data_IF_815626569576
#
_entry.id   IF_815626569576
#
_cell.length_a   1.000
_cell.length_b   1.000
_cell.length_c   1.000
_cell.angle_alpha   90.00
_cell.angle_beta   90.00
_cell.angle_gamma   90.00
#
_symmetry.space_group_name_H-M   'P 1'
#
loop_
_entity.id
_entity.type
_entity.pdbx_description
1 polymer ?
#
# COMPACT_ATOMS: atom_id res chain seq x y z
N UNK A 1 56.76 3.01 -5.97
CA UNK A 1 55.60 2.53 -5.03
C UNK A 1 54.59 3.34 -3.99
N UNK A 2 53.44 3.60 -5.10
CA UNK A 2 52.55 4.29 -4.18
C UNK A 2 51.20 3.43 -4.25
N UNK A 3 50.66 3.56 -2.77
CA UNK A 3 49.95 2.79 -2.25
C UNK A 3 48.15 3.41 -2.62
N UNK A 4 47.65 2.58 -2.95
CA UNK A 4 46.25 2.78 -3.43
C UNK A 4 45.76 2.36 -1.35
N UNK A 5 45.29 3.85 -1.02
CA UNK A 5 44.09 3.55 -0.29
C UNK A 5 42.91 3.33 -0.70
N UNK A 6 42.35 2.44 -0.78
CA UNK A 6 41.23 1.62 -0.68
C UNK A 6 40.37 3.05 0.63
N UNK A 7 39.58 3.83 -0.03
CA UNK A 7 38.68 4.52 0.47
C UNK A 7 37.08 3.39 0.79
N UNK A 8 36.63 2.77 1.45
CA UNK A 8 35.89 2.17 2.13
C UNK A 8 35.17 3.19 2.91
N UNK A 9 33.40 3.51 2.42
CA UNK A 9 32.47 4.05 3.05
C UNK A 9 32.57 3.76 4.52
N UNK A 10 32.92 4.66 5.61
CA UNK A 10 32.42 4.16 7.31
C UNK A 10 31.06 3.97 6.85
N UNK A 11 31.11 2.86 7.09
CA UNK A 11 29.36 2.56 8.25
C UNK A 11 29.49 3.64 9.22
N UNK A 12 28.56 5.11 8.62
CA UNK A 12 28.08 5.86 9.66
C UNK A 12 27.17 4.72 10.59
N UNK A 13 27.52 4.28 11.81
CA UNK A 13 26.10 3.53 12.80
C UNK A 13 24.98 4.03 12.80
N UNK A 14 24.57 4.57 11.75
CA UNK A 14 23.26 5.10 11.74
C UNK A 14 22.31 3.51 11.98
N UNK A 15 21.71 3.84 13.35
CA UNK A 15 20.55 2.57 13.51
C UNK A 15 19.55 2.68 12.48
N UNK A 16 19.21 1.92 11.76
CA UNK A 16 18.13 1.58 10.54
C UNK A 16 16.76 1.37 11.74
N UNK A 17 15.78 2.65 12.15
CA UNK A 17 14.66 2.73 12.65
C UNK A 17 13.74 0.90 12.17
N UNK A 18 12.83 0.50 13.13
CA UNK A 18 12.02 -0.98 13.00
C UNK A 18 11.26 -0.06 11.44
N UNK A 19 11.18 0.25 10.41
CA UNK A 19 9.96 0.48 9.33
C UNK A 19 8.47 -0.90 9.15
N UNK A 20 7.54 -0.51 9.49
CA UNK A 20 6.34 -0.71 8.72
C UNK A 20 6.18 -0.20 7.11
N UNK A 21 6.12 -1.44 6.07
CA UNK A 21 6.48 -1.12 4.95
C UNK A 21 4.17 -1.53 4.84
N UNK A 22 3.04 -0.53 4.16
CA UNK A 22 2.14 -0.52 3.95
C UNK A 22 1.83 -0.38 2.12
N UNK A 23 1.89 -1.27 1.52
CA UNK A 23 1.64 -1.38 0.09
C UNK A 23 1.01 -2.70 -0.34
N UNK A 24 0.34 -2.32 -1.51
CA UNK A 24 -0.58 -3.16 -1.87
C UNK A 24 0.13 -4.57 -2.49
N UNK A 25 1.94 -4.35 -2.94
CA UNK A 25 2.57 -5.63 -3.13
C UNK A 25 3.43 -5.56 -2.18
N UNK A 26 4.22 -6.79 -2.66
CA UNK A 26 5.24 -7.46 -1.77
C UNK A 26 6.74 -7.30 -1.84
N UNK A 27 7.85 -7.62 -1.40
CA UNK A 27 8.90 -7.68 -1.97
C UNK A 27 9.26 -9.02 -2.66
N UNK A 28 9.40 -8.76 -4.39
CA UNK A 28 9.80 -10.00 -5.20
C UNK A 28 10.37 -9.81 -5.96
N UNK A 29 10.60 -10.46 -7.07
CA UNK A 29 11.75 -9.77 -8.69
C UNK A 29 10.62 -10.46 -9.60
N UNK A 30 9.43 -10.18 -9.52
CA UNK A 30 7.89 -10.39 -10.87
C UNK A 30 6.92 -9.39 -10.92
N UNK A 31 7.06 -8.35 -10.12
CA UNK A 31 6.25 -7.50 -9.93
C UNK A 31 6.82 -6.12 -10.13
N UNK A 32 6.24 -5.43 -11.17
CA UNK A 32 7.19 -4.15 -11.19
C UNK A 32 7.08 -3.14 -9.36
N UNK A 33 5.88 -3.29 -8.75
CA UNK A 33 5.93 -2.85 -7.11
C UNK A 33 6.96 -3.72 -6.30
N UNK A 34 7.36 -4.80 -6.41
CA UNK A 34 7.71 -5.84 -5.51
C UNK A 34 9.28 -5.50 -5.98
N UNK A 35 9.77 -5.43 -7.06
CA UNK A 35 11.19 -5.06 -7.72
C UNK A 35 11.51 -3.73 -7.06
N UNK A 36 10.88 -2.87 -7.53
CA UNK A 36 11.29 -1.39 -6.80
C UNK A 36 11.20 -1.19 -5.03
N UNK A 37 10.35 -2.30 -4.46
CA UNK A 37 10.33 -2.09 -2.88
C UNK A 37 11.86 -3.08 -2.63
N UNK A 38 11.84 -3.67 -3.25
CA UNK A 38 13.19 -4.61 -3.35
C UNK A 38 14.34 -3.54 -3.30
N UNK A 39 14.81 -2.79 -4.08
CA UNK A 39 15.57 -2.06 -4.46
C UNK A 39 15.74 -0.72 -3.54
N UNK A 40 14.77 -0.34 -3.18
CA UNK A 40 14.45 0.93 -2.61
C UNK A 40 15.00 0.82 -0.69
N UNK A 41 14.96 -1.01 -0.63
CA UNK A 41 14.87 -0.89 1.10
C UNK A 41 16.25 -1.99 0.91
N UNK A 42 17.13 -1.80 -0.19
CA UNK A 42 18.34 -2.67 -0.58
C UNK A 42 19.14 -2.41 0.88
N UNK A 43 19.34 -3.19 1.49
CA UNK A 43 20.66 -2.72 2.71
C UNK A 43 19.87 -2.57 3.69
N UNK A 44 18.87 -2.40 3.94
CA UNK A 44 17.83 -2.62 5.33
C UNK A 44 18.48 -3.83 5.65
N UNK A 45 18.53 -3.60 7.43
CA UNK A 45 18.24 -5.05 7.79
C UNK A 45 16.86 -5.65 8.32
N UNK A 46 17.07 -6.66 6.95
CA UNK A 46 16.05 -7.38 7.54
C UNK A 46 14.69 -7.64 8.77
N UNK A 47 15.59 -7.94 9.61
CA UNK A 47 15.15 -7.55 11.14
C UNK A 47 13.90 -6.59 11.31
N UNK A 48 14.50 -5.47 10.98
CA UNK A 48 14.22 -4.20 10.47
C UNK A 48 12.93 -3.55 9.80
N UNK A 49 12.62 -4.64 8.81
CA UNK A 49 11.97 -4.35 8.18
C UNK A 49 10.08 -5.49 8.53
N UNK A 50 9.06 -5.08 8.12
CA UNK A 50 8.04 -5.23 8.23
C UNK A 50 6.71 -4.94 6.89
N UNK A 51 6.36 -6.37 6.34
CA UNK A 51 5.76 -5.37 5.14
C UNK A 51 3.92 -6.15 5.50
N UNK A 52 2.90 -5.23 5.27
CA UNK A 52 1.58 -5.67 5.32
C UNK A 52 1.31 -4.79 3.52
N UNK A 53 0.48 -6.35 3.38
CA UNK A 53 0.74 -6.62 1.89
C UNK A 53 -0.80 -7.29 1.41
N UNK A 54 -1.80 -6.95 -0.06
CA UNK A 54 -2.97 -7.79 -0.37
C UNK A 54 -2.39 -9.39 -1.15
N UNK A 55 -1.12 -8.45 -1.92
CA UNK A 55 -0.03 -9.27 -3.04
C UNK A 55 -0.60 -10.77 -2.92
N UNK A 56 -0.85 -11.69 -3.23
CA UNK A 56 -1.43 -13.14 -3.62
C UNK A 56 0.68 -14.08 -3.52
N UNK A 57 1.00 -13.16 -4.08
CA UNK A 57 2.45 -13.65 -4.20
C UNK A 57 3.34 -13.94 -3.19
N UNK A 58 4.23 -15.05 -3.01
CA UNK A 58 5.11 -15.07 -1.89
C UNK A 58 6.04 -13.97 -1.89
N UNK A 59 6.03 -13.47 -0.08
CA UNK A 59 7.42 -12.78 -0.71
C UNK A 59 8.67 -13.26 -0.03
N UNK A 60 9.46 -12.44 -0.84
CA UNK A 60 10.96 -12.65 -0.74
C UNK A 60 11.61 -12.11 0.97
N UNK A 61 11.91 -13.21 1.37
CA UNK A 61 12.58 -13.69 2.62
C UNK A 61 14.09 -12.88 3.18
N UNK A 62 15.03 -13.09 1.68
CA UNK A 62 16.21 -12.51 1.85
C UNK A 62 15.68 -10.80 1.96
N UNK A 63 14.76 -10.34 1.42
CA UNK A 63 14.45 -8.87 1.97
C UNK A 63 13.50 -8.40 3.20
N UNK A 64 13.01 -8.89 3.56
CA UNK A 64 12.05 -8.57 4.27
C UNK A 64 11.45 -10.46 5.78
N UNK A 65 11.85 -10.63 6.59
CA UNK A 65 10.99 -12.09 6.95
C UNK A 65 9.80 -11.61 7.90
N UNK A 66 9.08 -10.45 7.97
CA UNK A 66 8.01 -10.21 8.74
C UNK A 66 6.91 -9.70 7.72
N UNK A 67 6.26 -10.63 7.17
CA UNK A 67 5.13 -10.35 6.22
C UNK A 67 3.75 -10.53 6.86
N UNK A 68 2.75 -9.72 6.61
CA UNK A 68 1.11 -10.24 7.21
C UNK A 68 0.59 -9.45 5.73
N UNK A 69 -0.19 -10.72 4.89
CA UNK A 69 -1.00 -11.03 3.81
C UNK A 69 -2.53 -10.73 4.56
N UNK A 70 -2.86 -9.40 4.24
CA UNK A 70 -4.74 -8.83 4.08
C UNK A 70 -5.15 -9.91 3.99
N UNK A 71 -5.97 -10.29 4.51
CA UNK A 71 -7.15 -11.17 4.09
C UNK A 71 -8.61 -10.48 3.94
N UNK A 72 -10.00 -11.35 3.61
CA UNK A 72 -11.13 -11.29 3.78
C UNK A 72 -11.40 -10.46 5.15
N UNK A 73 -10.66 -10.85 6.60
CA UNK A 73 -11.06 -10.00 7.32
C UNK A 73 -10.99 -9.26 7.64
N UNK A 74 -9.96 -8.27 7.19
CA UNK A 74 -9.35 -6.88 7.23
C UNK A 74 -9.89 -6.42 5.69
N UNK A 75 -10.08 -6.68 4.59
CA UNK A 75 -10.29 -6.15 4.34
C UNK A 75 -12.14 -6.96 2.82
N UNK A 76 -12.81 -6.76 3.27
CA UNK A 76 -13.84 -7.32 2.76
C UNK A 76 -15.48 -6.31 1.61
N UNK A 77 -16.04 -6.91 1.01
CA UNK A 77 -17.37 -6.21 0.69
C UNK A 77 -18.41 -6.47 1.87
N UNK A 78 -18.83 -4.79 1.92
CA UNK A 78 -19.75 -4.89 2.72
C UNK A 78 -20.93 -4.98 2.47
N UNK A 79 -21.77 -5.85 2.94
CA UNK A 79 -23.74 -6.08 3.09
C UNK A 79 -24.17 -4.85 2.27
N UNK A 80 -25.11 -5.25 1.18
CA UNK A 80 -25.43 -6.38 1.38
C UNK A 80 -24.99 -7.21 -0.16
N UNK A 81 -23.27 -6.23 -0.09
CA UNK A 81 -22.86 -6.25 -1.76
C UNK A 81 -22.05 -8.07 -1.20
N UNK A 82 -21.76 -7.62 0.26
CA UNK A 82 -20.77 -9.49 0.56
C UNK A 82 -21.78 -10.56 0.17
N UNK A 83 -22.87 -10.25 -0.14
CA UNK A 83 -24.34 -11.64 -0.45
C UNK A 83 -24.06 -12.21 -1.81
N UNK A 84 -23.63 -11.52 -2.65
CA UNK A 84 -24.19 -11.43 -3.74
C UNK A 84 -22.14 -11.40 -4.80
N UNK A 85 -21.84 -10.82 -4.09
CA UNK A 85 -20.38 -11.03 -4.94
C UNK A 85 -19.16 -11.61 -4.05
N UNK A 86 -18.62 -12.34 -4.69
CA UNK A 86 -17.00 -13.16 -4.20
C UNK A 86 -16.28 -12.39 -3.40
N UNK A 87 -15.67 -12.91 -2.16
CA UNK A 87 -15.01 -12.02 -1.48
C UNK A 87 -13.13 -11.78 -2.31
N UNK A 88 -12.82 -10.29 -1.98
CA UNK A 88 -12.09 -8.85 -2.61
C UNK A 88 -10.78 -9.84 -2.65
N UNK A 89 -10.28 -10.68 -1.34
CA UNK A 89 -8.97 -10.93 -1.62
C UNK A 89 -9.10 -13.08 -0.88
N UNK A 90 -9.46 -13.27 -2.49
CA UNK A 90 -9.93 -14.88 -2.37
C UNK A 90 -8.13 -15.74 -2.20
N UNK A 91 -8.26 -16.34 -1.04
CA UNK A 91 -7.35 -17.06 -1.24
C UNK A 91 -7.18 -18.24 -1.50
N UNK A 92 -6.44 -18.84 -3.11
CA UNK A 92 -6.18 -19.40 -3.41
C UNK A 92 -6.23 -19.76 -5.25
N UNK A 93 -6.07 -20.74 -5.95
CA UNK A 93 -5.52 -19.96 -7.08
C UNK A 93 -6.86 -21.28 -7.69
N UNK A 94 -7.97 -21.65 -6.46
CA UNK A 94 -9.15 -22.75 -6.85
C UNK A 94 -10.35 -21.55 -7.36
N UNK A 95 -9.75 -20.33 -7.21
CA UNK A 95 -11.88 -19.77 -7.21
C UNK A 95 -11.85 -19.49 -8.23
N UNK A 96 -11.38 -20.02 -9.52
CA UNK A 96 -11.36 -19.45 -10.81
C UNK A 96 -12.91 -19.72 -11.74
N UNK A 97 -13.33 -21.11 -11.32
CA UNK A 97 -14.32 -21.72 -11.96
C UNK A 97 -15.32 -21.34 -11.05
N UNK A 98 -15.67 -21.25 -10.45
CA UNK A 98 -17.64 -20.40 -9.65
C UNK A 98 -17.34 -19.11 -9.87
N UNK A 99 -16.42 -17.80 -10.37
CA UNK A 99 -16.50 -16.86 -10.42
C UNK A 99 -17.30 -16.47 -11.76
N UNK A 100 -17.14 -17.23 -12.86
CA UNK A 100 -17.38 -16.85 -13.77
C UNK A 100 -19.10 -16.81 -14.41
N UNK A 101 -19.90 -17.82 -13.40
CA UNK A 101 -21.09 -18.19 -13.70
C UNK A 101 -22.00 -17.10 -12.72
N UNK A 102 -21.17 -16.98 -11.38
CA UNK A 102 -21.94 -15.46 -11.03
C UNK A 102 -21.29 -14.71 -11.53
N UNK A 103 -21.02 -14.28 -12.39
CA UNK A 103 -20.79 -12.93 -12.72
C UNK A 103 -21.57 -12.50 -14.06
N UNK A 104 -22.06 -13.43 -14.55
CA UNK A 104 -22.59 -13.57 -15.53
C UNK A 104 -24.34 -12.87 -15.17
N UNK A 105 -24.48 -13.54 -13.48
CA UNK A 105 -25.83 -13.11 -13.49
C UNK A 105 -25.99 -11.93 -12.71
N UNK A 106 -24.88 -10.60 -12.25
CA UNK A 106 -24.72 -9.80 -11.54
C UNK A 106 -24.10 -8.93 -12.22
N UNK A 107 -23.83 -9.10 -13.44
CA UNK A 107 -23.25 -7.96 -14.23
C UNK A 107 -23.45 -6.77 -14.89
N UNK A 108 -24.87 -6.70 -14.36
CA UNK A 108 -25.71 -5.49 -14.00
C UNK A 108 -25.40 -4.64 -12.81
N UNK A 109 -24.76 -5.34 -11.85
CA UNK A 109 -25.20 -4.83 -10.63
C UNK A 109 -23.45 -4.53 -10.56
N UNK A 110 -22.32 -5.20 -11.29
CA UNK A 110 -21.39 -4.20 -11.35
C UNK A 110 -20.82 -3.38 -12.28
N UNK A 111 -21.86 -3.23 -13.39
CA UNK A 111 -22.00 -2.07 -14.16
C UNK A 111 -22.47 -0.70 -13.14
N UNK A 112 -23.64 -0.82 -13.13
CA UNK A 112 -24.07 0.02 -11.92
C UNK A 112 -23.27 0.61 -10.68
N UNK A 113 -22.63 -0.16 -9.94
CA UNK A 113 -21.52 -0.17 -8.73
C UNK A 113 -20.35 0.61 -9.32
N UNK A 114 -19.88 -0.02 -10.80
CA UNK A 114 -18.58 0.67 -10.97
C UNK A 114 -17.40 -0.42 -10.89
N UNK A 115 -16.29 0.56 -10.88
CA UNK A 115 -15.03 -0.62 -10.71
C UNK A 115 -14.88 -1.87 -9.60
N UNK A 116 -15.49 -1.17 -8.08
CA UNK A 116 -15.26 -1.53 -6.64
C UNK A 116 -16.85 -1.31 -6.59
N UNK A 117 -17.08 -2.18 -5.60
CA UNK A 117 -17.96 -2.85 -4.71
C UNK A 117 -17.48 -1.68 -3.20
N UNK A 118 -18.34 -1.36 -2.74
CA UNK A 118 -18.51 -0.42 -1.16
C UNK A 118 -17.43 -1.67 -0.28
N UNK A 119 -16.43 -1.41 0.18
CA UNK A 119 -15.53 -2.44 1.20
C UNK A 119 -15.48 -2.32 2.25
N UNK A 120 -15.53 -2.68 3.31
CA UNK A 120 -15.66 -2.54 4.64
C UNK A 120 -13.31 -3.08 4.95
N UNK A 121 -13.28 -2.09 5.72
CA UNK A 121 -12.36 -2.62 6.52
C UNK A 121 -11.87 -2.12 8.14
N UNK A 122 -11.11 -3.42 8.13
CA UNK A 122 -11.03 -3.94 9.62
C UNK A 122 -9.72 -3.67 10.53
N UNK A 123 -9.59 -3.21 10.85
CA UNK A 123 -8.22 -3.10 12.20
C UNK A 123 -8.42 -4.25 13.14
N UNK A 124 -8.21 -6.03 12.33
CA UNK A 124 -8.48 -6.98 13.49
C UNK A 124 -7.66 -6.90 14.75
N UNK A 125 -7.76 -7.84 15.41
CA UNK A 125 -7.09 -8.00 16.88
C UNK A 125 -5.66 -8.68 16.29
N UNK A 126 -5.95 -9.71 15.57
CA UNK A 126 -5.13 -10.11 14.78
C UNK A 126 -3.76 -10.08 14.40
N UNK A 127 -4.17 -8.33 13.34
CA UNK A 127 -3.21 -7.46 12.70
C UNK A 127 -2.95 -6.58 13.61
N UNK A 128 -3.76 -6.39 14.92
CA UNK A 128 -3.24 -5.46 16.01
C UNK A 128 -1.79 -5.86 16.45
N UNK A 129 -2.26 -7.65 16.83
CA UNK A 129 -1.34 -7.90 17.86
C UNK A 129 0.32 -7.97 17.19
N UNK A 130 -0.14 -8.29 16.21
CA UNK A 130 1.16 -8.55 15.10
C UNK A 130 2.06 -6.99 14.61
N UNK A 131 1.62 -5.97 14.35
CA UNK A 131 2.23 -4.92 14.67
C UNK A 131 2.72 -4.35 16.14
N UNK A 132 2.13 -4.88 17.07
CA UNK A 132 2.43 -4.29 18.24
C UNK A 132 3.52 -5.37 18.55
N UNK A 133 3.29 -6.47 18.24
CA UNK A 133 4.93 -7.51 18.57
C UNK A 133 6.22 -6.93 17.53
N UNK A 134 5.94 -6.35 16.54
CA UNK A 134 7.40 -5.32 16.15
C UNK A 134 7.52 -4.73 16.18
N UNK A 135 6.84 -3.69 17.34
CA UNK A 135 7.42 -2.31 17.52
C UNK A 135 7.85 -1.35 16.57
N UNK A 136 6.96 -0.82 15.69
CA UNK A 136 7.32 -0.10 14.28
C UNK A 136 7.60 1.05 14.84
N UNK A 137 8.61 1.99 14.92
CA UNK A 137 8.91 3.41 14.79
C UNK A 137 8.93 4.46 13.74
N UNK A 138 8.25 3.84 12.61
CA UNK A 138 8.00 4.58 11.13
C UNK A 138 7.19 3.61 10.47
N UNK A 139 6.12 4.24 9.32
CA UNK A 139 5.64 3.73 8.39
C UNK A 139 5.94 4.31 7.09
N UNK A 140 5.78 3.24 6.16
CA UNK A 140 6.07 3.81 4.99
C UNK A 140 4.92 3.21 4.40
N UNK A 141 4.45 4.10 3.23
CA UNK A 141 3.06 3.31 2.25
C UNK A 141 2.67 3.90 1.03
N UNK A 142 2.63 2.65 0.43
CA UNK A 142 1.76 3.05 -0.88
C UNK A 142 0.42 3.11 -0.92
N UNK A 143 -0.19 4.41 -1.08
CA UNK A 143 -2.08 4.69 -1.04
C UNK A 143 -2.37 4.60 -2.04
N UNK A 144 -3.32 3.57 -2.50
CA UNK A 144 -4.04 3.81 -4.16
C UNK A 144 -5.41 3.33 -3.96
N UNK A 145 -6.43 2.23 -2.91
CA UNK A 145 -7.66 2.07 -3.04
C UNK A 145 -8.09 2.51 -1.47
N UNK A 146 -9.35 2.53 -2.16
CA UNK A 146 -10.25 2.98 -0.60
C UNK A 146 -10.42 2.57 0.47
N UNK A 147 -10.57 1.04 0.00
CA UNK A 147 -10.60 -0.28 1.55
C UNK A 147 -9.27 0.07 1.97
N UNK A 148 -8.14 0.30 1.42
CA UNK A 148 -6.50 -0.04 1.53
C UNK A 148 -6.27 1.40 2.37
N UNK A 149 -6.79 2.72 1.92
CA UNK A 149 -6.44 3.82 2.83
C UNK A 149 -7.88 3.80 3.81
N UNK A 150 -8.75 3.14 3.92
CA UNK A 150 -9.59 3.07 5.15
C UNK A 150 -8.82 1.66 6.22
N UNK A 151 -8.57 1.09 5.90
CA UNK A 151 -7.40 0.33 6.96
C UNK A 151 -6.25 0.87 7.48
N UNK A 152 -5.54 1.57 6.31
CA UNK A 152 -4.71 2.69 7.20
C UNK A 152 -4.38 3.31 8.08
N UNK A 153 -6.10 4.36 7.62
CA UNK A 153 -6.56 5.57 8.61
C UNK A 153 -6.65 4.79 9.75
N UNK A 154 -7.20 3.78 10.16
CA UNK A 154 -7.59 2.58 11.18
C UNK A 154 -5.89 2.53 11.82
N UNK A 155 -5.37 2.21 10.96
CA UNK A 155 -3.52 1.28 11.66
C UNK A 155 -3.06 3.03 12.57
N UNK A 156 -3.15 4.06 11.63
CA UNK A 156 -3.03 5.12 11.89
C UNK A 156 -3.20 5.73 13.08
N UNK A 157 -4.70 6.01 13.64
CA UNK A 157 -5.63 5.81 14.51
C UNK A 157 -4.62 5.53 15.73
N UNK A 158 -4.74 4.13 15.48
CA UNK A 158 -4.41 3.43 16.94
C UNK A 158 -2.84 3.41 17.38
N UNK A 159 -1.71 3.50 16.26
CA UNK A 159 -0.37 3.82 16.96
C UNK A 159 0.19 4.72 16.62
N UNK A 160 -0.01 6.13 16.06
CA UNK A 160 0.17 7.08 15.80
C UNK A 160 1.62 7.84 15.58
N UNK A 161 1.89 6.69 14.66
CA UNK A 161 3.73 6.63 14.46
C UNK A 161 3.88 7.52 13.22
N UNK A 162 4.91 7.94 12.93
CA UNK A 162 5.62 9.40 11.88
C UNK A 162 5.43 8.28 10.20
N UNK A 163 5.13 8.76 9.44
CA UNK A 163 5.00 7.65 8.16
C UNK A 163 5.35 8.99 6.91
N UNK A 164 5.88 8.69 5.69
CA UNK A 164 6.29 8.50 4.97
C UNK A 164 4.94 7.76 3.52
N UNK A 165 4.03 9.05 2.70
CA UNK A 165 3.74 8.33 1.41
C UNK A 165 4.63 8.82 0.44
N UNK A 166 4.58 7.34 -0.39
CA UNK A 166 4.91 7.36 -1.59
C UNK A 166 3.93 7.26 -2.82
N UNK A 167 3.48 8.45 -3.56
CA UNK A 167 2.70 8.11 -5.15
C UNK A 167 3.20 7.58 -6.46
N UNK A 168 3.37 6.79 -6.26
CA UNK A 168 4.31 6.18 -7.45
C UNK A 168 3.25 5.87 -9.06
N UNK A 169 2.33 7.07 -9.26
CA UNK A 169 1.73 6.84 -10.54
C UNK A 169 0.11 8.22 -10.35
N UNK A 170 0.13 8.81 -11.10
CA UNK A 170 -1.54 9.62 -10.70
C UNK A 170 -2.82 8.75 -10.61
N UNK A 171 -3.23 8.08 -10.31
CA UNK A 171 -4.25 7.00 -9.98
C UNK A 171 -5.09 8.08 -8.91
N UNK A 172 -5.25 9.27 -8.47
CA UNK A 172 -6.11 9.90 -7.86
C UNK A 172 -6.34 11.04 -8.86
N UNK A 173 -5.85 10.98 -10.34
CA UNK A 173 -6.80 11.36 -11.11
C UNK A 173 -8.04 10.67 -11.96
N UNK A 174 -7.99 9.45 -11.89
CA UNK A 174 -8.64 8.24 -12.41
C UNK A 174 -9.72 7.35 -12.06
N UNK A 175 -9.25 7.46 -10.74
CA UNK A 175 -9.98 6.96 -9.48
C UNK A 175 -11.51 7.13 -9.21
N UNK A 176 -11.46 5.75 -9.31
CA UNK A 176 -13.29 6.31 -8.98
C UNK A 176 -14.20 6.81 -10.05
N UNK A 177 -13.84 7.13 -11.38
CA UNK A 177 -14.59 7.51 -12.48
C UNK A 177 -16.39 7.02 -12.93
N UNK A 178 -16.20 5.84 -12.77
CA UNK A 178 -17.15 4.69 -13.31
C UNK A 178 -18.14 4.45 -12.01
N UNK A 179 -19.64 4.35 -12.52
CA UNK A 179 -20.90 3.52 -11.75
C UNK A 179 -21.43 5.07 -10.59
N UNK A 180 -22.30 4.27 -10.35
CA UNK A 180 -23.25 5.52 -9.86
C UNK A 180 -22.82 5.67 -7.87
N UNK A 181 -22.46 4.68 -7.67
CA UNK A 181 -21.35 5.39 -6.26
C UNK A 181 -20.07 6.08 -6.37
N UNK A 182 -19.38 5.62 -7.99
CA UNK A 182 -18.30 6.52 -7.86
C UNK A 182 -17.89 7.76 -7.57
N UNK A 183 -18.62 8.68 -7.99
CA UNK A 183 -18.33 10.63 -7.58
C UNK A 183 -18.37 9.99 -6.19
N UNK A 184 -19.07 9.78 -5.28
CA UNK A 184 -18.65 9.39 -3.92
C UNK A 184 -17.43 8.30 -2.90
N UNK A 185 -17.28 7.52 -4.03
CA UNK A 185 -16.35 6.46 -3.53
C UNK A 185 -15.09 7.57 -3.84
N UNK A 186 -15.22 8.20 -4.34
CA UNK A 186 -14.03 9.23 -5.30
C UNK A 186 -13.96 10.42 -4.20
N UNK A 187 -14.88 11.24 -3.73
CA UNK A 187 -14.65 12.12 -2.64
C UNK A 187 -14.00 11.75 -1.53
N UNK A 188 -14.60 10.41 -1.26
CA UNK A 188 -14.08 9.87 0.01
C UNK A 188 -12.19 9.73 -0.23
N UNK A 189 -12.21 9.04 -1.45
CA UNK A 189 -10.66 8.50 -1.94
C UNK A 189 -9.46 9.56 -1.63
N UNK A 190 -10.31 10.59 -1.90
CA UNK A 190 -9.39 11.92 -2.37
C UNK A 190 -9.68 12.92 -0.89
N UNK A 191 -10.63 12.80 -0.10
CA UNK A 191 -10.35 13.36 0.92
C UNK A 191 -9.63 12.75 2.32
N UNK A 192 -9.41 11.58 2.04
CA UNK A 192 -8.57 10.69 2.73
C UNK A 192 -6.97 10.66 2.21
N UNK A 193 -7.06 10.66 1.27
CA UNK A 193 -5.43 11.09 0.51
C UNK A 193 -4.95 12.44 0.99
N UNK A 194 -6.14 13.66 1.01
CA UNK A 194 -5.70 14.78 1.55
C UNK A 194 -5.04 14.91 2.77
N UNK A 195 -5.93 14.23 3.57
CA UNK A 195 -5.33 13.84 5.39
C UNK A 195 -4.33 12.59 5.61
N UNK A 196 -4.15 12.26 4.30
CA UNK A 196 -3.04 11.30 4.65
C UNK A 196 -1.75 11.99 4.51
N UNK A 197 -1.57 13.01 3.37
CA UNK A 197 -0.64 13.86 2.69
C UNK A 197 -0.29 14.96 3.72
N UNK A 198 -1.67 15.82 4.49
CA UNK A 198 -1.49 16.53 5.49
C UNK A 198 -0.90 16.59 6.90
N UNK A 199 -0.83 14.92 7.34
CA UNK A 199 -0.12 14.08 8.08
C UNK A 199 1.30 13.70 8.29
N UNK A 200 1.36 13.31 6.80
CA UNK A 200 2.61 12.72 6.41
C UNK A 200 4.37 13.53 6.82
N UNK A 201 5.07 12.56 7.39
CA UNK A 201 6.09 13.47 7.69
C UNK A 201 6.75 13.74 6.32
N UNK A 202 6.99 12.41 5.21
CA UNK A 202 7.23 12.69 4.01
C UNK A 202 6.12 12.46 3.18
N UNK A 203 6.33 12.80 1.85
CA UNK A 203 5.45 13.01 0.56
C UNK A 203 6.46 12.82 -0.28
N UNK A 204 6.62 11.66 -0.68
CA UNK A 204 7.39 10.90 -2.39
C UNK A 204 6.54 10.73 -3.51
N UNK A 205 7.06 11.21 -4.51
CA UNK A 205 6.70 10.98 -5.85
C UNK A 205 7.77 10.39 -6.81
N UNK A 206 7.84 10.05 -8.30
CA UNK A 206 8.83 9.05 -8.93
C UNK A 206 9.14 10.00 -9.98
N UNK A 207 8.80 11.61 -9.57
CA UNK A 207 9.34 12.33 -11.26
C UNK A 207 9.49 13.78 -10.47
N UNK A 208 9.99 14.48 -11.40
CA UNK A 208 10.02 16.35 -10.91
C UNK A 208 8.90 16.82 -10.97
N UNK A 209 8.76 16.20 -12.44
CA UNK A 209 7.18 17.00 -13.14
C UNK A 209 5.98 16.68 -12.23
N UNK A 210 5.91 15.01 -11.82
CA UNK A 210 4.85 14.97 -11.00
C UNK A 210 4.80 15.50 -9.12
N UNK A 211 5.93 15.88 -8.99
CA UNK A 211 6.40 16.82 -7.59
C UNK A 211 5.80 18.03 -8.49
N UNK A 212 5.78 19.01 -8.90
CA UNK A 212 5.29 19.97 -9.26
C UNK A 212 3.92 19.81 -9.91
N UNK A 213 3.26 19.24 -10.16
CA UNK A 213 2.12 19.00 -10.08
C UNK A 213 1.18 18.53 -8.99
N UNK A 214 1.91 17.47 -7.85
CA UNK A 214 1.45 17.49 -6.96
C UNK A 214 1.46 18.31 -5.94
N UNK A 215 2.86 19.06 -5.64
CA UNK A 215 2.55 20.58 -4.88
C UNK A 215 1.09 21.65 -4.97
N UNK A 216 1.54 21.93 -6.33
CA UNK A 216 0.30 22.79 -7.20
C UNK A 216 -0.77 22.09 -6.42
N UNK A 217 -0.92 21.28 -6.59
CA UNK A 217 -2.87 20.33 -6.20
C UNK A 217 -3.07 20.32 -4.98
N UNK A 218 -2.21 19.88 -4.08
CA UNK A 218 -2.75 19.46 -2.60
C UNK A 218 -2.08 20.25 -1.76
N UNK A 219 -0.83 21.23 -2.29
CA UNK A 219 -0.37 22.65 -1.54
C UNK A 219 0.90 21.98 -0.51
N UNK A 220 1.26 21.00 -0.67
CA UNK A 220 2.49 20.46 0.43
C UNK A 220 3.75 20.28 -0.34
N UNK A 221 4.61 19.97 0.09
CA UNK A 221 5.96 20.26 -0.12
C UNK A 221 6.16 18.06 -0.73
N UNK A 222 6.87 18.07 -1.80
CA UNK A 222 6.86 17.00 -2.73
C UNK A 222 8.13 16.50 -2.84
N UNK A 223 9.11 15.48 -2.14
CA UNK A 223 10.40 15.46 -2.78
C UNK A 223 10.09 14.07 -4.14
N UNK A 224 11.30 14.26 -5.06
CA UNK A 224 11.08 13.34 -5.78
C UNK A 224 11.87 12.02 -5.58
N UNK A 225 11.56 11.21 -5.84
CA UNK A 225 12.29 9.56 -5.48
C UNK A 225 12.38 9.09 -6.66
N UNK A 226 13.19 8.79 -7.59
CA UNK A 226 13.29 8.31 -8.75
C UNK A 226 14.86 7.18 -8.55
N UNK A 227 14.14 5.51 -8.05
CA UNK A 227 14.46 4.44 -7.61
C UNK A 227 15.02 4.13 -9.70
N UNK A 228 16.61 4.62 -9.54
CA UNK A 228 17.34 4.21 -11.06
C UNK A 228 17.41 3.02 -10.80
N UNK A 229 16.97 1.77 -11.97
CA UNK A 229 16.88 0.73 -12.25
C UNK A 229 18.79 0.14 -12.74
#
# INVERSE_FOLDING_TARGET
>A
MAASTSNRPQDSGQEHPRLLIYSPGVFNSQTGTGVFLANLFKGWPKDRLAIIHWDPTQPDTDVCERAYRLGPAEIDKQAPWSWFLAPTLAVGEGAKADGAVAASRYGWIKSLLGEEAPHRAILTPQLMRWIEDFKPQAVYTLLGTLPYMRLFDAIMQRFELPYAVHIMDDWPSVCYRKGVLGPFMRHEALHRLDRALARAKTRLVICDAMREAFTRRYGHAFTAYQNML
#
